data_IF_962658413660
#
_entry.id   IF_962658413660
#
_cell.length_a   1.000
_cell.length_b   1.000
_cell.length_c   1.000
_cell.angle_alpha   90.00
_cell.angle_beta   90.00
_cell.angle_gamma   90.00
#
_symmetry.space_group_name_H-M   'P 1'
#
loop_
_entity.id
_entity.type
_entity.pdbx_description
1 polymer ?
#
# COMPACT_ATOMS: atom_id res chain seq x y z
N UNK A 1 -8.77 48.54 -28.08
CA UNK A 1 -8.67 47.59 -27.36
C UNK A 1 -8.79 46.03 -27.16
N UNK A 2 -7.73 45.88 -26.99
CA UNK A 2 -7.28 44.25 -27.60
C UNK A 2 -8.20 43.16 -26.39
N UNK A 3 -9.03 42.18 -27.03
CA UNK A 3 -9.32 41.21 -25.83
C UNK A 3 -8.66 40.09 -26.32
N UNK A 4 -8.14 39.69 -24.87
CA UNK A 4 -6.90 38.34 -25.27
C UNK A 4 -8.34 37.24 -24.79
N UNK A 5 -8.60 35.92 -25.54
CA UNK A 5 -8.74 34.70 -24.69
C UNK A 5 -8.31 33.69 -24.79
N UNK A 6 -8.32 33.26 -23.62
CA UNK A 6 -6.91 32.13 -23.45
C UNK A 6 -7.35 30.78 -23.77
N UNK A 7 -8.44 30.40 -24.37
CA UNK A 7 -9.30 28.71 -24.46
C UNK A 7 -8.69 28.77 -26.19
N UNK A 8 -7.99 27.79 -26.38
CA UNK A 8 -8.26 27.46 -27.94
C UNK A 8 -9.17 27.28 -28.94
N UNK A 9 -9.07 26.53 -30.30
CA UNK A 9 -10.06 26.89 -31.48
C UNK A 9 -11.12 25.61 -31.36
N UNK A 10 -12.54 26.28 -31.51
CA UNK A 10 -13.22 24.66 -31.33
C UNK A 10 -13.18 23.76 -32.42
N UNK A 11 -13.01 22.68 -32.45
CA UNK A 11 -12.74 21.54 -33.96
C UNK A 11 -14.35 21.54 -34.32
N UNK A 12 -14.75 22.21 -35.29
CA UNK A 12 -16.17 22.51 -36.09
C UNK A 12 -15.62 21.70 -37.35
N UNK A 13 -15.76 20.20 -36.63
CA UNK A 13 -16.31 18.96 -37.53
C UNK A 13 -17.83 19.35 -38.22
N UNK A 14 -18.11 19.70 -39.69
CA UNK A 14 -18.90 19.31 -40.77
C UNK A 14 -18.79 18.06 -40.46
N UNK A 15 -20.10 17.74 -40.52
CA UNK A 15 -21.02 16.08 -41.19
C UNK A 15 -21.82 16.06 -41.19
N UNK A 16 -22.69 17.17 -42.72
CA UNK A 16 -24.09 16.26 -43.13
C UNK A 16 -24.31 15.15 -43.52
N UNK A 17 -25.17 14.42 -43.02
CA UNK A 17 -25.76 13.24 -43.00
C UNK A 17 -26.60 13.28 -43.08
N UNK A 18 -27.84 13.37 -43.22
CA UNK A 18 -29.63 12.88 -43.16
C UNK A 18 -29.86 11.29 -42.98
N UNK A 19 -30.56 11.21 -42.21
CA UNK A 19 -31.23 9.57 -41.93
C UNK A 19 -32.20 9.90 -40.94
N UNK A 20 -33.56 9.71 -41.57
CA UNK A 20 -34.60 9.48 -40.83
C UNK A 20 -35.28 7.91 -40.30
N UNK A 21 -35.28 7.96 -39.18
CA UNK A 21 -35.89 6.27 -39.33
C UNK A 21 -36.26 6.00 -37.53
N UNK A 22 -37.24 6.15 -37.06
CA UNK A 22 -37.44 6.21 -35.86
C UNK A 22 -36.82 4.74 -35.17
N UNK A 23 -36.44 4.52 -33.52
CA UNK A 23 -37.27 3.88 -32.43
C UNK A 23 -37.03 4.26 -31.32
N UNK A 24 -38.19 4.23 -30.25
CA UNK A 24 -37.41 4.70 -29.10
C UNK A 24 -36.79 3.62 -28.46
N UNK A 25 -35.78 3.33 -27.99
CA UNK A 25 -35.23 2.86 -27.03
C UNK A 25 -34.44 3.23 -25.95
N UNK A 26 -35.24 3.69 -24.49
CA UNK A 26 -34.34 4.24 -23.53
C UNK A 26 -32.74 3.47 -23.17
N UNK A 27 -32.02 4.57 -23.48
CA UNK A 27 -30.73 4.02 -22.93
C UNK A 27 -30.14 5.17 -22.48
N UNK A 28 -30.27 5.56 -21.06
CA UNK A 28 -29.62 6.43 -20.07
C UNK A 28 -28.06 5.59 -20.20
N UNK A 29 -27.73 5.36 -21.19
CA UNK A 29 -26.10 4.72 -21.19
C UNK A 29 -25.07 5.64 -22.03
N UNK A 30 -24.63 6.39 -21.09
CA UNK A 30 -23.10 7.19 -21.80
C UNK A 30 -23.21 8.23 -20.52
N UNK A 31 -22.17 7.04 -19.53
CA UNK A 31 -21.19 7.44 -18.06
C UNK A 31 -20.17 6.51 -18.18
N UNK A 32 -20.23 5.40 -18.62
CA UNK A 32 -20.06 4.00 -18.14
C UNK A 32 -18.43 3.67 -18.47
N UNK A 33 -17.44 4.64 -19.37
CA UNK A 33 -16.68 4.42 -20.53
C UNK A 33 -14.99 4.77 -20.42
N UNK A 34 -15.30 6.15 -18.90
CA UNK A 34 -13.92 6.92 -18.81
C UNK A 34 -13.15 6.17 -17.63
N UNK A 35 -13.46 4.74 -16.90
CA UNK A 35 -12.59 4.54 -16.02
C UNK A 35 -12.06 3.17 -16.74
N UNK A 36 -10.93 2.37 -16.21
CA UNK A 36 -10.06 1.67 -16.97
C UNK A 36 -10.75 -0.09 -16.50
N UNK A 37 -10.03 -1.00 -17.50
CA UNK A 37 -10.05 -2.43 -16.94
C UNK A 37 -10.84 -2.96 -15.31
N UNK A 38 -10.92 -1.87 -14.64
CA UNK A 38 -11.10 -2.41 -12.95
C UNK A 38 -12.50 -2.64 -12.53
N UNK A 39 -13.21 -3.25 -12.84
CA UNK A 39 -14.44 -4.03 -12.27
C UNK A 39 -15.60 -2.28 -11.97
N UNK A 40 -16.43 -2.64 -11.30
CA UNK A 40 -18.00 -2.05 -10.88
C UNK A 40 -16.70 -0.73 -9.92
N UNK A 41 -17.32 0.30 -9.90
CA UNK A 41 -16.51 1.47 -8.93
C UNK A 41 -17.74 0.78 -8.11
N UNK A 42 -17.45 0.66 -6.10
CA UNK A 42 -18.29 0.35 -5.20
C UNK A 42 -19.17 1.42 -5.11
N UNK A 43 -20.43 1.67 -5.15
CA UNK A 43 -21.35 2.68 -4.36
C UNK A 43 -20.86 3.39 -3.40
N UNK A 44 -20.32 3.09 -2.29
CA UNK A 44 -19.78 3.86 -1.29
C UNK A 44 -18.57 4.72 -1.51
N UNK A 45 -18.06 4.91 -2.78
CA UNK A 45 -16.86 5.30 -3.07
C UNK A 45 -17.29 6.18 -4.27
N UNK A 46 -18.45 6.45 -4.78
CA UNK A 46 -19.03 7.35 -5.57
C UNK A 46 -19.32 8.92 -5.02
N UNK A 47 -18.89 9.82 -5.01
CA UNK A 47 -19.63 10.75 -4.34
C UNK A 47 -20.24 11.91 -5.25
N UNK A 48 -21.81 11.72 -5.41
CA UNK A 48 -22.71 13.12 -6.50
C UNK A 48 -22.17 13.96 -5.87
N UNK A 49 -21.56 15.29 -6.63
CA UNK A 49 -21.30 16.37 -5.98
C UNK A 49 -22.84 16.67 -6.84
N UNK A 50 -23.83 17.78 -6.24
CA UNK A 50 -24.88 18.22 -7.13
C UNK A 50 -23.96 19.53 -7.95
N UNK A 51 -24.50 19.89 -9.07
CA UNK A 51 -24.90 20.47 -10.43
C UNK A 51 -25.08 22.05 -8.95
N UNK A 52 -24.40 22.60 -8.77
CA UNK A 52 -25.12 24.11 -8.32
C UNK A 52 -24.58 25.11 -8.70
N UNK A 53 -25.65 25.68 -9.03
CA UNK A 53 -26.18 27.20 -9.70
C UNK A 53 -25.25 28.13 -9.13
N UNK A 54 -25.24 27.79 -7.60
CA UNK A 54 -24.33 29.07 -7.01
C UNK A 54 -22.61 28.80 -6.99
N UNK A 55 -22.00 27.41 -7.27
CA UNK A 55 -20.39 27.44 -7.60
C UNK A 55 -20.68 27.96 -9.33
N UNK A 56 -21.38 28.03 -10.03
CA UNK A 56 -21.27 28.22 -11.42
C UNK A 56 -21.20 30.01 -10.96
N UNK A 57 -22.19 30.64 -10.77
CA UNK A 57 -22.34 32.26 -10.20
C UNK A 57 -21.40 32.43 -9.58
N UNK A 58 -20.57 31.72 -8.27
CA UNK A 58 -19.25 32.40 -7.91
C UNK A 58 -18.22 32.31 -8.55
N UNK A 59 -18.07 31.19 -9.55
CA UNK A 59 -16.94 30.99 -10.40
C UNK A 59 -17.17 32.12 -11.75
N UNK A 60 -18.45 32.48 -12.18
CA UNK A 60 -18.65 33.94 -13.00
C UNK A 60 -18.26 35.23 -12.35
N UNK A 61 -18.56 35.59 -10.84
CA UNK A 61 -18.63 36.86 -10.11
C UNK A 61 -17.00 36.42 -9.44
N UNK A 62 -16.09 35.77 -9.37
CA UNK A 62 -14.75 35.68 -8.67
C UNK A 62 -14.95 35.33 -7.33
N UNK A 63 -16.28 35.40 -6.62
CA UNK A 63 -16.12 35.73 -5.44
C UNK A 63 -16.15 34.26 -4.81
N UNK A 64 -15.88 33.34 -3.86
CA UNK A 64 -15.16 32.30 -3.63
C UNK A 64 -16.76 31.94 -2.65
N UNK A 65 -17.23 30.89 -3.11
CA UNK A 65 -18.41 30.34 -2.20
C UNK A 65 -18.36 30.28 -0.23
N UNK A 66 -16.48 30.36 0.16
CA UNK A 66 -16.77 30.32 1.52
C UNK A 66 -16.68 31.60 1.46
N UNK A 67 -16.90 32.49 0.68
CA UNK A 67 -16.91 33.63 1.75
C UNK A 67 -18.41 34.48 1.21
N UNK A 68 -19.25 34.06 0.30
CA UNK A 68 -20.30 33.84 0.47
C UNK A 68 -21.32 32.90 0.91
N UNK A 69 -21.40 32.82 2.53
CA UNK A 69 -22.65 31.72 2.92
C UNK A 69 -24.05 32.19 2.70
N UNK A 70 -24.51 31.81 1.44
CA UNK A 70 -26.01 32.23 1.39
C UNK A 70 -26.71 30.72 1.72
N UNK A 71 -28.18 31.13 2.74
CA UNK A 71 -28.43 29.79 3.60
C UNK A 71 -28.82 28.41 2.63
N UNK A 72 -29.00 28.93 1.10
CA UNK A 72 -29.18 28.05 -0.22
C UNK A 72 -27.89 27.50 -0.33
N UNK A 73 -26.84 27.42 0.31
CA UNK A 73 -25.68 26.91 -0.05
C UNK A 73 -25.61 25.50 0.84
N UNK A 74 -25.72 25.25 1.95
CA UNK A 74 -26.12 24.54 3.00
C UNK A 74 -25.79 23.01 2.46
N UNK A 75 -26.87 22.08 1.29
CA UNK A 75 -26.86 21.05 0.94
C UNK A 75 -25.49 20.95 0.27
N UNK A 76 -24.75 22.22 -0.26
CA UNK A 76 -23.91 21.95 -0.92
C UNK A 76 -21.94 22.10 -0.34
N UNK A 77 -22.20 23.01 0.89
CA UNK A 77 -21.37 22.92 1.90
C UNK A 77 -21.06 21.55 2.45
N UNK A 78 -22.39 20.76 2.76
CA UNK A 78 -22.33 19.20 3.14
C UNK A 78 -21.57 18.44 2.29
N UNK A 79 -22.15 18.39 1.21
CA UNK A 79 -21.74 17.12 0.44
C UNK A 79 -20.16 17.84 -0.04
N UNK A 80 -19.31 18.84 0.27
CA UNK A 80 -18.09 19.74 0.37
C UNK A 80 -17.25 18.78 1.42
N UNK A 81 -18.21 18.66 2.22
CA UNK A 81 -17.69 18.25 3.81
C UNK A 81 -17.61 17.33 3.70
N UNK A 82 -18.16 16.27 3.45
CA UNK A 82 -18.27 14.87 3.01
C UNK A 82 -17.14 14.49 2.31
N UNK A 83 -16.88 15.09 0.85
CA UNK A 83 -16.00 14.97 -0.18
C UNK A 83 -14.41 15.11 0.37
N UNK A 84 -14.63 16.37 1.47
CA UNK A 84 -12.70 16.35 2.08
C UNK A 84 -12.89 15.68 2.69
N UNK A 85 -14.16 15.29 4.34
CA UNK A 85 -13.82 13.99 4.81
C UNK A 85 -13.20 12.87 4.31
N UNK A 86 -14.06 12.20 3.01
CA UNK A 86 -14.10 10.93 2.63
C UNK A 86 -12.35 11.11 1.70
N UNK A 87 -11.62 12.57 1.59
CA UNK A 87 -10.46 12.57 0.86
C UNK A 87 -9.66 12.79 1.66
N UNK A 88 -9.59 13.43 3.02
CA UNK A 88 -8.81 13.71 4.11
C UNK A 88 -8.38 11.86 4.68
N UNK A 89 -9.69 11.29 4.87
CA UNK A 89 -9.34 9.72 5.17
C UNK A 89 -8.53 8.58 4.63
N UNK A 90 -8.64 9.01 3.24
CA UNK A 90 -8.45 8.19 2.05
C UNK A 90 -6.75 8.69 2.07
N UNK A 91 -6.28 9.84 2.09
CA UNK A 91 -5.02 10.95 1.87
C UNK A 91 -4.15 10.37 3.61
N UNK A 92 -4.71 10.18 4.65
CA UNK A 92 -4.30 9.85 5.76
C UNK A 92 -4.01 8.15 5.84
N UNK A 93 -4.83 7.79 4.98
CA UNK A 93 -4.13 6.29 4.86
C UNK A 93 -3.12 5.78 3.90
N UNK A 94 -3.08 6.68 3.00
CA UNK A 94 -1.99 6.71 2.11
C UNK A 94 -1.00 7.34 2.97
N UNK A 95 -0.73 8.35 3.71
CA UNK A 95 0.43 8.67 3.90
C UNK A 95 0.80 7.51 5.03
N UNK A 96 -0.40 6.66 5.69
CA UNK A 96 -0.10 5.80 6.70
C UNK A 96 0.13 4.89 6.08
N UNK A 97 0.01 3.84 4.62
CA UNK A 97 0.41 2.85 4.38
C UNK A 97 -0.74 1.94 4.62
N UNK A 98 -1.61 2.22 4.86
CA UNK A 98 -3.27 1.66 4.74
C UNK A 98 -4.03 1.56 3.43
N UNK A 99 -3.64 1.46 2.72
CA UNK A 99 -4.24 1.52 0.98
C UNK A 99 -5.00 -0.57 1.84
N UNK A 100 -6.26 0.13 1.81
CA UNK A 100 -7.37 -1.44 2.40
C UNK A 100 -8.27 -1.29 0.73
N UNK A 101 -7.45 -1.30 -0.41
CA UNK A 101 -8.35 -1.47 -1.81
C UNK A 101 -7.47 -2.69 -2.08
N UNK A 102 -8.00 -3.88 -1.82
CA UNK A 102 -8.77 -4.83 -2.35
C UNK A 102 -7.48 -5.40 -3.35
N UNK A 103 -6.66 -6.01 -2.92
CA UNK A 103 -5.74 -7.49 -3.19
C UNK A 103 -6.77 -8.48 -2.67
N UNK A 104 -8.03 -8.33 -2.95
CA UNK A 104 -8.43 -9.70 -2.70
C UNK A 104 -8.25 -11.40 -3.12
N UNK A 105 -7.33 -10.90 -4.35
CA UNK A 105 -6.43 -12.06 -5.13
C UNK A 105 -5.06 -12.48 -4.72
N UNK A 106 -5.13 -13.87 -4.23
CA UNK A 106 -4.54 -14.53 -3.79
C UNK A 106 -3.14 -14.80 -2.24
N UNK A 107 -2.89 -13.78 -1.66
CA UNK A 107 -2.06 -14.11 -0.56
C UNK A 107 -2.55 -13.09 0.56
N UNK A 108 -3.32 -12.83 1.02
CA UNK A 108 -4.08 -12.00 2.58
C UNK A 108 -3.33 -13.27 3.45
N UNK A 109 -2.49 -12.97 3.88
CA UNK A 109 -1.62 -13.97 4.72
C UNK A 109 -1.80 -12.98 6.69
N UNK A 110 -2.05 -14.29 7.58
CA UNK A 110 -1.93 -13.37 8.53
C UNK A 110 -0.57 -14.52 9.41
N UNK A 111 -0.19 -13.41 10.68
CA UNK A 111 0.72 -14.10 11.34
C UNK A 111 0.20 -14.04 12.77
N UNK A 112 0.35 -15.34 13.35
CA UNK A 112 0.49 -15.39 14.81
C UNK A 112 1.40 -15.99 15.72
N UNK A 113 1.47 -15.43 16.82
CA UNK A 113 2.76 -15.86 17.64
C UNK A 113 2.60 -16.39 18.74
N UNK A 114 3.36 -17.15 19.40
CA UNK A 114 3.26 -17.96 21.01
C UNK A 114 2.02 -18.91 20.63
N UNK A 115 0.98 -18.71 21.56
CA UNK A 115 -0.06 -19.81 21.87
C UNK A 115 -0.85 -19.72 20.77
N UNK A 116 -0.90 -18.31 19.47
CA UNK A 116 -1.60 -18.52 18.43
C UNK A 116 -3.26 -17.53 18.30
N UNK A 117 -3.44 -17.11 19.59
CA UNK A 117 -4.57 -16.61 20.14
C UNK A 117 -4.57 -15.39 19.24
N UNK A 118 -3.88 -14.63 19.28
CA UNK A 118 -3.93 -13.27 18.00
C UNK A 118 -3.47 -13.07 17.00
N UNK A 119 -4.16 -13.05 16.02
CA UNK A 119 -4.06 -12.47 13.91
C UNK A 119 -3.50 -11.50 13.94
N UNK A 120 -2.42 -11.41 13.52
CA UNK A 120 -1.55 -10.15 13.23
C UNK A 120 -1.50 -10.34 11.68
N UNK A 121 -2.28 -8.61 10.99
CA UNK A 121 -1.76 -8.18 9.61
C UNK A 121 -0.26 -8.03 9.14
N UNK A 122 0.53 -8.32 8.17
CA UNK A 122 1.53 -8.25 7.49
C UNK A 122 1.59 -6.48 8.02
N UNK A 123 0.63 -5.64 7.67
CA UNK A 123 0.83 -4.76 7.90
C UNK A 123 1.46 -3.89 9.29
N UNK A 124 0.90 -4.69 10.07
CA UNK A 124 1.05 -3.94 11.82
C UNK A 124 2.44 -5.01 11.89
N UNK A 125 3.16 -5.40 11.36
CA UNK A 125 4.50 -5.42 12.08
C UNK A 125 5.68 -4.29 11.78
N UNK A 126 6.12 -4.12 12.83
CA UNK A 126 7.37 -3.08 12.69
C UNK A 126 8.49 -3.10 13.48
N UNK A 127 9.40 -3.35 12.46
CA UNK A 127 10.99 -3.93 12.77
C UNK A 127 11.84 -2.60 13.21
N UNK A 128 12.16 -2.79 14.20
CA UNK A 128 13.72 -2.07 14.69
C UNK A 128 14.86 -2.50 15.16
N UNK A 129 16.06 -1.78 15.57
CA UNK A 129 17.39 -2.27 15.95
C UNK A 129 16.90 -2.04 17.39
N UNK A 130 17.35 -3.34 18.17
CA UNK A 130 17.54 -2.98 19.56
C UNK A 130 19.16 -2.60 19.73
N UNK A 131 19.29 -1.31 20.38
CA UNK A 131 20.96 -0.80 20.35
C UNK A 131 21.10 -0.62 22.00
N UNK A 132 22.39 -1.21 22.85
CA UNK A 132 23.04 -2.19 21.85
C UNK A 132 23.08 -3.24 21.93
N UNK A 133 21.62 -3.88 21.75
CA UNK A 133 21.22 -5.34 22.24
C UNK A 133 21.34 -6.28 20.90
N UNK A 134 22.36 -5.65 19.88
CA UNK A 134 22.98 -6.29 18.71
C UNK A 134 21.42 -7.63 18.12
N UNK A 135 20.48 -7.22 18.52
CA UNK A 135 18.91 -8.23 18.06
C UNK A 135 18.17 -7.18 17.25
N UNK A 136 17.42 -7.86 15.85
CA UNK A 136 16.21 -7.02 15.50
C UNK A 136 15.25 -6.87 16.75
N UNK A 137 14.23 -5.95 16.40
CA UNK A 137 12.29 -5.99 17.41
C UNK A 137 11.74 -6.11 16.33
N UNK A 138 10.84 -7.14 16.50
CA UNK A 138 9.45 -6.89 15.83
C UNK A 138 8.28 -6.99 16.49
N UNK A 139 7.59 -5.77 16.24
CA UNK A 139 6.40 -5.44 17.07
C UNK A 139 5.54 -5.93 16.14
N UNK A 140 4.14 -5.97 16.73
CA UNK A 140 3.36 -6.63 16.43
C UNK A 140 2.16 -5.61 17.32
N UNK A 141 1.12 -5.22 16.08
CA UNK A 141 0.35 -3.83 16.89
C UNK A 141 -1.45 -4.40 16.59
N UNK A 142 -2.40 -4.51 17.58
CA UNK A 142 -3.62 -5.39 17.52
C UNK A 142 -4.53 -3.73 17.95
N UNK A 143 -5.35 -3.74 17.85
CA UNK A 143 -6.28 -3.24 19.19
C UNK A 143 -6.20 -2.88 20.35
N UNK A 144 -5.87 -4.27 20.81
CA UNK A 144 -5.67 -4.69 22.01
C UNK A 144 -4.27 -4.13 22.61
N UNK A 145 -3.61 -3.93 21.65
CA UNK A 145 -2.02 -3.97 22.34
C UNK A 145 -1.23 -4.22 21.18
N UNK A 146 0.31 -4.42 21.65
CA UNK A 146 1.19 -4.44 21.03
C UNK A 146 1.95 -6.04 21.53
N UNK A 147 2.51 -6.57 20.80
CA UNK A 147 3.46 -8.33 20.87
C UNK A 147 4.70 -7.55 20.29
N UNK A 148 6.03 -7.76 21.17
CA UNK A 148 7.04 -7.88 20.85
C UNK A 148 7.85 -9.07 21.23
N UNK A 149 8.30 -9.24 19.55
CA UNK A 149 9.22 -10.04 19.56
C UNK A 149 10.52 -10.05 19.09
N UNK A 150 12.06 -10.33 19.59
CA UNK A 150 13.45 -10.65 19.12
C UNK A 150 13.83 -11.85 18.14
N UNK A 151 14.15 -11.16 16.98
CA UNK A 151 15.09 -11.49 16.30
C UNK A 151 16.65 -11.77 16.23
N UNK A 152 17.38 -12.52 16.61
CA UNK A 152 18.67 -12.77 16.55
C UNK A 152 18.67 -12.77 15.22
N UNK A 153 20.54 -11.52 15.15
CA UNK A 153 20.77 -10.85 13.68
C UNK A 153 21.65 -12.55 12.83
N UNK A 154 22.32 -13.28 13.95
CA UNK A 154 22.81 -14.55 12.96
C UNK A 154 21.79 -15.25 12.31
N UNK A 155 20.72 -15.51 13.35
CA UNK A 155 19.40 -16.16 12.62
C UNK A 155 18.42 -15.99 11.81
N UNK A 156 18.45 -14.34 11.21
CA UNK A 156 17.87 -13.62 10.37
C UNK A 156 18.87 -13.81 9.26
N UNK A 157 19.86 -13.79 9.35
CA UNK A 157 20.73 -14.21 8.21
C UNK A 157 21.03 -15.01 7.62
N UNK A 158 20.64 -16.06 8.22
CA UNK A 158 20.30 -17.89 7.91
C UNK A 158 19.33 -17.90 7.22
N UNK A 159 18.28 -16.87 7.71
CA UNK A 159 17.04 -16.76 6.76
C UNK A 159 16.67 -16.75 5.42
N UNK A 160 16.00 -17.09 4.27
CA UNK A 160 15.72 -16.64 2.86
C UNK A 160 15.31 -15.20 2.62
N UNK A 161 15.41 -14.15 2.52
CA UNK A 161 15.12 -13.11 2.83
C UNK A 161 13.18 -13.26 1.86
N UNK A 162 12.88 -13.62 1.04
CA UNK A 162 11.64 -13.62 0.79
C UNK A 162 10.95 -14.92 0.90
N UNK A 163 11.48 -15.91 1.58
CA UNK A 163 10.35 -16.99 1.64
C UNK A 163 10.25 -17.10 2.82
N UNK A 164 11.15 -16.93 4.25
CA UNK A 164 11.72 -16.82 5.16
C UNK A 164 12.00 -18.46 5.23
N UNK A 165 12.41 -19.43 4.81
CA UNK A 165 12.78 -19.98 4.95
C UNK A 165 14.56 -20.33 5.85
N UNK A 166 14.82 -21.29 6.49
CA UNK A 166 16.06 -21.40 6.81
C UNK A 166 16.81 -22.09 5.66
N UNK A 167 17.88 -20.94 5.23
CA UNK A 167 19.08 -21.54 4.67
C UNK A 167 20.05 -22.75 4.87
N UNK A 168 19.59 -23.68 4.33
CA UNK A 168 20.50 -25.15 4.69
C UNK A 168 22.04 -23.98 4.66
N UNK A 169 22.89 -24.85 5.79
CA UNK A 169 24.52 -24.30 6.00
C UNK A 169 25.18 -25.43 4.65
N UNK A 170 25.40 -25.38 3.84
CA UNK A 170 26.38 -26.80 3.18
C UNK A 170 27.00 -26.73 4.06
N UNK A 171 27.23 -27.87 4.23
CA UNK A 171 28.42 -28.89 5.26
C UNK A 171 29.46 -29.17 4.13
N UNK A 172 30.20 -28.00 4.10
CA UNK A 172 31.55 -28.40 3.02
C UNK A 172 32.06 -29.00 3.51
N UNK A 173 32.20 -30.36 2.84
CA UNK A 173 32.74 -31.18 3.19
C UNK A 173 34.38 -31.09 3.28
N UNK A 174 34.86 -31.54 4.57
CA UNK A 174 36.10 -30.98 4.59
C UNK A 174 36.66 -31.24 3.47
N UNK A 175 37.32 -30.53 2.69
CA UNK A 175 38.34 -30.46 1.50
C UNK A 175 39.52 -30.90 1.59
N UNK A 176 40.02 -32.65 1.33
CA UNK A 176 41.47 -33.21 1.36
C UNK A 176 42.38 -32.64 0.13
N UNK A 177 42.51 -31.35 0.48
CA UNK A 177 44.21 -30.88 0.08
C UNK A 177 43.73 -29.95 -1.46
N UNK A 178 44.55 -28.85 -1.94
CA UNK A 178 45.15 -28.61 -2.62
C UNK A 178 43.86 -27.62 -4.24
N UNK A 179 44.60 -26.30 -3.94
CA UNK A 179 44.32 -25.54 -5.34
C UNK A 179 42.93 -24.49 -5.65
N UNK A 180 42.88 -23.73 -5.01
CA UNK A 180 42.03 -22.80 -5.77
C UNK A 180 40.55 -23.10 -6.12
N UNK A 181 39.86 -22.46 -4.99
CA UNK A 181 38.25 -22.21 -4.75
C UNK A 181 38.49 -21.10 -3.58
N UNK A 182 37.60 -20.17 -4.65
CA UNK A 182 37.26 -18.95 -3.45
C UNK A 182 36.45 -19.17 -2.93
N UNK A 183 36.96 -20.06 -1.81
CA UNK A 183 35.96 -20.25 -0.67
C UNK A 183 36.01 -18.66 0.01
N UNK A 184 34.54 -18.42 0.09
CA UNK A 184 33.99 -17.06 0.92
C UNK A 184 33.91 -17.66 2.27
N UNK A 185 35.23 -18.00 3.09
CA UNK A 185 35.02 -18.15 4.67
C UNK A 185 33.54 -17.03 5.05
N UNK A 186 32.64 -16.94 5.38
CA UNK A 186 32.04 -16.26 6.51
C UNK A 186 32.82 -16.54 7.88
N UNK A 187 33.76 -15.58 7.86
CA UNK A 187 34.26 -15.45 9.34
C UNK A 187 32.91 -15.34 10.41
N UNK A 188 33.32 -15.53 11.67
CA UNK A 188 31.81 -14.76 12.44
C UNK A 188 31.97 -13.08 12.59
N UNK A 189 32.25 -12.64 11.45
CA UNK A 189 32.55 -10.99 11.75
C UNK A 189 30.88 -10.45 12.10
N UNK A 190 30.48 -10.44 13.97
CA UNK A 190 29.60 -10.08 14.52
C UNK A 190 28.55 -9.42 14.05
N UNK A 191 27.40 -10.34 13.21
CA UNK A 191 26.53 -9.60 12.32
C UNK A 191 25.77 -8.83 12.75
N UNK A 192 25.96 -7.49 13.02
CA UNK A 192 25.44 -6.82 14.03
C UNK A 192 24.09 -5.77 12.68
N UNK A 193 22.56 -5.69 12.74
CA UNK A 193 22.47 -4.96 11.85
C UNK A 193 23.01 -3.42 12.70
N UNK A 194 23.21 -2.30 11.77
CA UNK A 194 23.55 -1.36 11.64
C UNK A 194 22.58 -0.24 11.22
N UNK A 195 21.75 -1.05 10.41
CA UNK A 195 20.30 0.21 10.15
C UNK A 195 19.22 -0.45 9.42
N UNK A 196 18.28 0.00 9.88
CA UNK A 196 17.14 -1.01 9.53
C UNK A 196 16.13 0.26 8.70
N UNK A 197 15.62 0.01 7.64
CA UNK A 197 14.83 0.77 6.70
C UNK A 197 13.51 0.56 6.04
N UNK A 198 12.41 0.75 6.43
CA UNK A 198 11.36 0.36 5.76
C UNK A 198 11.51 0.20 4.47
N UNK A 199 11.31 -0.50 3.37
CA UNK A 199 11.57 -0.82 1.94
C UNK A 199 9.83 -1.19 1.51
N UNK A 200 9.33 0.17 1.29
CA UNK A 200 7.83 -0.02 0.66
C UNK A 200 7.04 -0.80 1.82
N UNK A 201 6.02 -1.92 0.70
CA UNK A 201 5.10 -2.79 1.08
C UNK A 201 5.84 -4.00 1.57
N UNK A 202 6.64 -4.06 0.76
CA UNK A 202 7.38 -5.48 1.06
C UNK A 202 8.15 -6.31 2.37
N UNK A 203 8.59 -4.97 2.77
CA UNK A 203 9.33 -5.64 4.10
C UNK A 203 10.47 -4.35 4.61
N UNK A 204 11.51 -4.61 5.18
CA UNK A 204 12.50 -4.16 6.10
C UNK A 204 14.13 -4.48 5.06
N UNK A 205 14.69 -3.33 4.54
CA UNK A 205 16.43 -2.94 4.23
C UNK A 205 16.64 -3.37 5.90
N UNK A 206 17.82 -3.85 5.47
CA UNK A 206 18.74 -4.54 6.93
C UNK A 206 20.00 -4.16 6.61
N UNK A 207 20.70 -3.25 6.54
CA UNK A 207 22.19 -2.70 6.53
C UNK A 207 22.96 -3.60 7.82
N UNK A 208 23.76 -4.30 7.39
CA UNK A 208 24.74 -5.23 8.11
C UNK A 208 26.25 -4.19 8.53
N UNK A 209 26.81 -4.21 9.77
CA UNK A 209 27.70 -4.02 9.59
C UNK A 209 29.26 -4.35 9.17
N UNK A 210 29.22 -5.46 8.41
CA UNK A 210 30.03 -5.97 7.17
C UNK A 210 29.50 -5.20 5.79
N UNK A 211 28.36 -4.31 5.87
CA UNK A 211 28.26 -3.30 4.70
C UNK A 211 27.48 -4.32 3.98
N UNK A 212 26.96 -5.24 4.17
CA UNK A 212 25.68 -6.56 3.46
C UNK A 212 24.71 -5.43 3.63
N UNK A 213 23.97 -5.60 2.56
CA UNK A 213 22.41 -4.69 2.75
C UNK A 213 21.51 -5.51 2.31
N UNK A 214 20.37 -6.25 2.81
CA UNK A 214 19.58 -7.17 2.31
C UNK A 214 18.40 -6.71 2.58
N UNK A 215 17.12 -7.09 1.79
CA UNK A 215 15.70 -6.54 2.09
C UNK A 215 14.59 -7.73 2.59
N UNK A 216 14.28 -7.61 3.44
CA UNK A 216 13.50 -9.18 4.42
C UNK A 216 12.10 -8.69 3.78
N UNK A 217 11.75 -9.83 3.56
CA UNK A 217 10.07 -9.30 2.93
C UNK A 217 9.27 -9.79 4.86
N UNK A 218 8.32 -9.20 4.92
CA UNK A 218 7.63 -9.12 6.19
C UNK A 218 7.60 -10.50 6.47
N UNK A 219 7.10 -11.25 5.95
CA UNK A 219 7.06 -12.74 5.69
C UNK A 219 8.41 -13.57 6.12
N UNK A 220 8.97 -13.27 5.96
CA UNK A 220 10.36 -13.39 6.33
C UNK A 220 10.75 -13.57 7.74
N UNK A 221 10.33 -12.03 8.31
CA UNK A 221 10.94 -11.60 9.25
C UNK A 221 9.70 -12.05 9.96
N UNK A 222 8.73 -12.24 10.28
CA UNK A 222 7.48 -12.94 10.83
C UNK A 222 7.73 -14.28 10.77
N UNK A 223 8.12 -15.03 10.09
CA UNK A 223 9.11 -16.37 10.71
C UNK A 223 10.08 -16.82 11.06
N UNK A 224 11.17 -16.06 11.08
CA UNK A 224 12.36 -15.59 11.47
C UNK A 224 11.89 -15.20 13.60
N UNK A 225 11.02 -14.67 13.37
CA UNK A 225 10.70 -14.22 14.86
C UNK A 225 10.21 -15.17 15.72
N UNK A 226 9.74 -16.23 15.04
CA UNK A 226 8.77 -17.69 15.54
C UNK A 226 7.27 -17.50 14.99
N UNK A 227 7.08 -16.50 14.46
CA UNK A 227 5.68 -16.18 13.97
C UNK A 227 4.93 -17.48 13.18
N UNK A 228 4.23 -18.20 12.71
CA UNK A 228 3.18 -18.61 12.41
C UNK A 228 2.45 -17.97 11.24
N UNK A 229 2.36 -18.02 9.90
CA UNK A 229 1.75 -18.22 8.72
C UNK A 229 0.34 -18.93 8.52
N UNK A 230 -0.68 -17.63 8.24
CA UNK A 230 -2.10 -18.29 8.20
C UNK A 230 -2.14 -18.21 7.01
N UNK A 231 -3.05 -18.45 5.98
CA UNK A 231 -3.45 -17.99 5.03
C UNK A 231 -4.63 -18.35 4.64
N UNK A 232 -5.42 -16.94 4.29
CA UNK A 232 -7.38 -17.33 4.43
C UNK A 232 -7.67 -17.56 2.96
N UNK A 233 -7.55 -19.13 3.03
CA UNK A 233 -8.09 -19.35 1.90
C UNK A 233 -7.83 -20.84 1.15
N UNK A 234 -7.09 -21.69 2.44
CA UNK A 234 -7.33 -22.94 2.04
C UNK A 234 -7.81 -24.06 2.97
N UNK A 235 -9.00 -24.08 2.15
CA UNK A 235 -9.56 -25.43 3.02
C UNK A 235 -8.42 -26.90 3.46
N UNK A 236 -8.25 -27.06 4.14
CA UNK A 236 -6.84 -28.20 4.77
C UNK A 236 -7.58 -29.69 3.99
N UNK A 237 -6.43 -30.37 3.82
CA UNK A 237 -6.66 -32.34 3.22
C UNK A 237 -7.98 -32.29 4.72
#
# INVERSE_FOLDING_TARGET
GSRHRPFGPGLLGKNEGGGKGADDTDDGGAASSLFGPDGPIDPTDVIQLPISSLANDAAESGVPLALSRPPEAEEELRAFGDLASAVSERLLRLQYLRSRIDDAGEDSWTVTFGDGSELFRPDDLRLSSDDPGKRLVLRAFTELGATEMHIDGEDLRRTDPETGERLQEEEVPPTPGGGGGMVQHFRSLRLFPARVEKSGRYGYAVEWADGASVIYSLKSLALAAGGTIQRKGGEGP
#
